data_IF_492819323957
#
_entry.id   IF_492819323957
#
_cell.length_a   1.000
_cell.length_b   1.000
_cell.length_c   1.000
_cell.angle_alpha   90.00
_cell.angle_beta   90.00
_cell.angle_gamma   90.00
#
_symmetry.space_group_name_H-M   'P 1'
#
loop_
_entity.id
_entity.type
_entity.pdbx_description
1 polymer ?
#
# COMPACT_ATOMS: atom_id res chain seq x y z
N UNK A 1 4.66 -37.93 8.85
CA UNK A 1 3.52 -36.64 8.91
C UNK A 1 3.78 -36.35 7.81
N UNK A 2 2.87 -36.46 7.34
CA UNK A 2 3.30 -36.53 5.16
C UNK A 2 2.68 -35.03 4.93
N UNK A 3 2.64 -33.88 4.05
CA UNK A 3 1.71 -33.31 2.81
C UNK A 3 1.11 -32.35 3.59
N UNK A 4 2.27 -31.26 4.00
CA UNK A 4 1.60 -29.89 4.64
C UNK A 4 1.64 -29.21 3.38
N UNK A 5 2.69 -29.45 1.72
CA UNK A 5 2.83 -28.55 1.08
C UNK A 5 1.95 -28.91 -0.07
N UNK A 6 0.77 -29.31 -0.48
CA UNK A 6 0.16 -29.61 -1.39
C UNK A 6 -1.56 -29.77 -1.13
N UNK A 7 -2.66 -28.39 -1.52
CA UNK A 7 -4.10 -28.22 -1.12
C UNK A 7 -4.63 -28.99 -2.46
N UNK A 8 -5.63 -30.34 -2.13
CA UNK A 8 -5.98 -31.26 -2.64
C UNK A 8 -6.46 -31.20 -4.44
N UNK A 9 -6.31 -29.50 -5.00
CA UNK A 9 -6.58 -29.12 -6.05
C UNK A 9 -5.51 -29.48 -6.84
N UNK A 10 -4.29 -29.59 -6.63
CA UNK A 10 -2.70 -28.99 -7.40
C UNK A 10 -2.40 -27.56 -7.27
N UNK A 11 -3.18 -26.89 -6.56
CA UNK A 11 -2.72 -25.48 -6.50
C UNK A 11 -1.65 -25.18 -5.09
N UNK A 12 -0.67 -24.64 -5.64
CA UNK A 12 0.52 -23.87 -4.35
C UNK A 12 -0.25 -23.32 -3.68
N UNK A 13 0.55 -23.35 -2.46
CA UNK A 13 0.13 -22.37 -1.38
C UNK A 13 0.64 -20.84 -1.33
N UNK A 14 1.45 -20.87 -2.04
CA UNK A 14 1.43 -19.81 -2.74
C UNK A 14 0.96 -19.02 -3.44
N UNK A 15 0.40 -19.92 -4.88
CA UNK A 15 -0.74 -18.99 -5.33
C UNK A 15 -2.13 -18.76 -4.79
N UNK A 16 -2.54 -19.03 -3.32
CA UNK A 16 -3.57 -19.41 -2.80
C UNK A 16 -3.11 -17.83 -2.13
N UNK A 17 -2.37 -17.65 -1.48
CA UNK A 17 -1.67 -16.75 -0.50
C UNK A 17 -1.52 -15.27 -1.55
N UNK A 18 -1.05 -15.57 -2.65
CA UNK A 18 -0.63 -14.69 -3.53
C UNK A 18 -2.28 -13.75 -4.34
N UNK A 19 -3.39 -15.26 -4.45
CA UNK A 19 -4.76 -14.92 -4.71
C UNK A 19 -5.34 -13.81 -3.43
N UNK A 20 -5.12 -14.10 -2.12
CA UNK A 20 -5.79 -13.78 -0.94
C UNK A 20 -5.05 -12.17 -1.21
N UNK A 21 -4.05 -11.75 -1.19
CA UNK A 21 -3.14 -10.88 -0.58
C UNK A 21 -3.80 -9.85 -1.81
N UNK A 22 -3.89 -10.07 -3.17
CA UNK A 22 -4.13 -9.36 -4.55
C UNK A 22 -5.58 -9.05 -4.22
N UNK A 23 -6.33 -10.10 -3.74
CA UNK A 23 -7.96 -9.58 -3.59
C UNK A 23 -8.15 -8.72 -2.32
N UNK A 24 -7.48 -8.63 -1.61
CA UNK A 24 -7.56 -8.05 -0.40
C UNK A 24 -7.15 -6.43 -0.77
N UNK A 25 -6.10 -6.22 -1.55
CA UNK A 25 -5.49 -4.93 -1.61
C UNK A 25 -6.56 -4.02 -3.09
N UNK A 26 -7.17 -5.11 -3.55
CA UNK A 26 -8.33 -4.26 -4.50
C UNK A 26 -9.19 -4.19 -3.55
N UNK A 27 -10.03 -4.89 -2.87
CA UNK A 27 -11.27 -4.66 -1.23
C UNK A 27 -10.61 -2.94 -1.05
N UNK A 28 -8.92 -2.91 -0.37
CA UNK A 28 -8.83 -1.62 0.60
C UNK A 28 -8.53 -0.94 -0.54
N UNK A 29 -8.22 -0.60 -1.86
CA UNK A 29 -8.48 0.36 -3.10
C UNK A 29 -9.97 0.91 -2.97
N UNK A 30 -10.90 -0.22 -2.77
CA UNK A 30 -12.10 0.06 -3.35
C UNK A 30 -13.02 0.47 -1.85
N UNK A 31 -12.58 0.02 -0.59
CA UNK A 31 -12.76 0.85 0.59
C UNK A 31 -12.86 2.24 0.44
N UNK A 32 -11.19 2.32 0.23
CA UNK A 32 -10.91 4.07 0.17
C UNK A 32 -11.93 4.79 -0.92
N UNK A 33 -12.36 4.08 -1.83
CA UNK A 33 -12.75 4.74 -2.83
C UNK A 33 -14.43 5.01 -2.84
N UNK A 34 -15.05 4.24 -2.33
CA UNK A 34 -16.14 3.95 -2.04
C UNK A 34 -16.36 4.80 -0.36
N UNK A 35 -15.74 4.95 0.23
CA UNK A 35 -15.34 6.14 1.70
C UNK A 35 -15.64 7.88 1.13
N UNK A 36 -14.67 7.62 0.14
CA UNK A 36 -14.62 9.01 -1.16
C UNK A 36 -15.97 9.50 -1.35
N UNK A 37 -16.09 8.23 -1.95
CA UNK A 37 -17.59 8.48 -2.72
C UNK A 37 -18.73 8.89 -1.99
N UNK A 38 -18.62 8.13 -1.01
CA UNK A 38 -19.86 8.61 0.44
C UNK A 38 -19.41 10.06 1.08
N UNK A 39 -18.48 10.49 1.16
CA UNK A 39 -18.21 11.66 1.70
C UNK A 39 -18.57 13.04 0.94
N UNK A 40 -18.22 12.28 -0.56
CA UNK A 40 -19.18 13.77 -1.81
C UNK A 40 -20.13 13.22 -2.37
N UNK A 41 -20.60 12.42 -2.80
CA UNK A 41 -21.91 12.21 -3.35
C UNK A 41 -22.98 11.25 -2.68
N UNK A 42 -24.50 11.91 -2.43
CA UNK A 42 -25.56 11.39 -1.89
C UNK A 42 -26.20 10.36 -2.60
N UNK A 43 -26.02 10.68 -4.18
CA UNK A 43 -27.03 9.71 -5.05
C UNK A 43 -27.42 8.79 -4.60
N UNK A 44 -26.52 7.31 -4.61
CA UNK A 44 -26.35 5.98 -4.19
C UNK A 44 -26.14 5.99 -3.01
N UNK A 45 -26.42 6.19 -2.27
CA UNK A 45 -26.17 5.59 -0.62
C UNK A 45 -26.18 4.56 -0.55
N UNK A 46 -26.86 3.84 -1.06
CA UNK A 46 -27.53 1.87 -0.84
C UNK A 46 -25.91 1.40 -1.49
N UNK A 47 -25.80 1.28 -2.54
CA UNK A 47 -24.88 0.80 -3.32
C UNK A 47 -23.53 1.35 -2.55
N UNK A 48 -23.30 2.26 -2.14
CA UNK A 48 -21.90 2.65 -2.09
C UNK A 48 -22.34 1.79 -0.65
N UNK A 49 -23.07 1.97 0.46
CA UNK A 49 -22.52 1.21 1.64
C UNK A 49 -22.70 -0.37 1.63
N UNK A 50 -23.43 -0.63 0.47
CA UNK A 50 -22.70 -2.34 0.58
C UNK A 50 -21.49 -2.66 -0.20
N UNK A 51 -21.53 -1.66 -1.02
CA UNK A 51 -19.60 -1.75 -1.50
C UNK A 51 -18.94 -1.59 -0.59
N UNK A 52 -18.92 -0.62 0.50
CA UNK A 52 -18.26 -0.87 1.86
C UNK A 52 -18.33 -1.95 2.36
N UNK A 53 -19.77 -2.37 2.97
CA UNK A 53 -19.48 -3.83 3.50
C UNK A 53 -18.77 -4.80 2.39
N UNK A 54 -18.54 -4.55 1.39
CA UNK A 54 -18.15 -6.30 0.73
C UNK A 54 -17.23 -5.98 0.86
N UNK A 55 -16.55 -5.00 0.79
CA UNK A 55 -14.88 -4.70 0.76
C UNK A 55 -14.35 -4.53 2.15
N UNK A 56 -15.17 -4.48 3.27
CA UNK A 56 -14.84 -4.89 4.45
C UNK A 56 -14.58 -6.30 4.68
N UNK A 57 -15.49 -6.84 4.49
CA UNK A 57 -15.63 -8.45 4.67
C UNK A 57 -14.95 -9.23 3.57
N UNK A 58 -14.29 -8.38 2.40
CA UNK A 58 -13.13 -9.19 1.53
C UNK A 58 -11.85 -9.11 1.82
N UNK A 59 -11.26 -7.76 2.74
CA UNK A 59 -10.12 -7.38 3.13
C UNK A 59 -10.29 -8.62 4.22
N UNK A 60 -11.23 -8.98 4.91
CA UNK A 60 -11.61 -9.73 6.31
C UNK A 60 -11.06 -11.10 6.16
N UNK A 61 -11.62 -11.45 4.98
CA UNK A 61 -11.70 -12.99 4.24
C UNK A 61 -10.50 -13.16 3.43
N UNK A 62 -9.61 -11.85 2.85
CA UNK A 62 -8.07 -12.34 2.54
C UNK A 62 -7.45 -12.57 3.16
N UNK A 63 -7.26 -12.72 4.90
CA UNK A 63 -6.78 -13.08 6.32
C UNK A 63 -5.30 -12.60 5.65
N UNK A 64 -4.52 -11.58 5.27
CA UNK A 64 -3.36 -10.89 4.45
C UNK A 64 -2.76 -9.97 5.98
N UNK A 65 -1.94 -10.29 5.87
CA UNK A 65 -0.98 -9.34 6.83
C UNK A 65 -0.71 -8.15 6.46
N UNK A 66 0.20 -8.02 5.25
CA UNK A 66 0.16 -7.00 4.49
C UNK A 66 -1.02 -5.96 4.50
N UNK A 67 -2.29 -7.13 4.22
CA UNK A 67 -3.78 -5.89 3.91
C UNK A 67 -3.66 -5.15 5.39
N UNK A 68 -3.77 -5.92 6.18
CA UNK A 68 -3.74 -5.43 7.43
C UNK A 68 -2.72 -4.24 8.08
N UNK A 69 -1.75 -4.45 8.07
CA UNK A 69 -0.59 -3.18 7.94
C UNK A 69 -1.56 -2.08 6.72
N UNK A 70 -1.32 -2.17 5.54
CA UNK A 70 -1.63 -1.36 4.99
C UNK A 70 -2.74 -0.72 5.20
N UNK A 71 -3.71 -1.44 5.51
CA UNK A 71 -5.67 -0.71 6.09
C UNK A 71 -4.72 0.41 7.59
N UNK A 72 -4.08 0.06 8.62
CA UNK A 72 -3.61 0.48 9.59
C UNK A 72 -2.84 1.96 9.03
N UNK A 73 -2.28 1.57 8.31
CA UNK A 73 -0.92 2.95 7.87
C UNK A 73 -1.81 3.87 6.77
N UNK A 74 -2.82 3.36 6.37
CA UNK A 74 -4.25 4.05 5.73
C UNK A 74 -4.98 4.98 6.27
N UNK A 75 -5.29 4.67 7.52
CA UNK A 75 -5.93 5.05 8.26
C UNK A 75 -5.20 6.53 9.21
N UNK A 76 -4.11 6.08 9.40
CA UNK A 76 -3.01 6.52 10.42
C UNK A 76 -2.53 7.96 9.18
N UNK A 77 -2.51 7.77 7.89
CA UNK A 77 -2.38 8.51 6.80
C UNK A 77 -3.74 9.71 6.99
N UNK A 78 -4.61 9.15 6.62
CA UNK A 78 -5.95 9.99 6.55
C UNK A 78 -5.98 10.62 8.02
N UNK A 79 -5.88 10.34 9.38
CA UNK A 79 -5.85 10.95 10.62
C UNK A 79 -5.15 11.83 10.29
N UNK A 80 -3.83 11.87 10.33
CA UNK A 80 -3.04 13.04 10.29
C UNK A 80 -2.91 13.52 9.41
N UNK A 81 -3.27 13.65 8.40
CA UNK A 81 -3.59 14.49 6.82
C UNK A 81 -4.79 15.28 7.10
N UNK A 82 -6.27 15.09 7.76
CA UNK A 82 -7.33 15.57 8.38
C UNK A 82 -6.59 16.61 9.70
N UNK A 83 -6.26 15.94 10.61
CA UNK A 83 -5.33 16.59 11.82
C UNK A 83 -4.42 17.93 11.47
N UNK A 84 -3.78 17.73 10.62
CA UNK A 84 -3.13 18.74 10.16
C UNK A 84 -3.54 19.42 8.94
N UNK A 85 -4.80 19.58 8.45
CA UNK A 85 -5.71 20.54 7.82
C UNK A 85 -6.18 21.74 8.34
N UNK A 86 -5.70 23.07 7.62
CA UNK A 86 -6.05 24.53 7.92
C UNK A 86 -5.01 24.67 9.19
N UNK A 87 -3.99 23.80 9.36
CA UNK A 87 -3.09 24.46 10.53
C UNK A 87 -2.00 24.93 10.41
N UNK A 88 -1.24 25.81 10.93
CA UNK A 88 0.27 26.43 10.41
C UNK A 88 1.00 25.91 10.70
N UNK A 89 1.80 26.00 9.94
CA UNK A 89 3.24 25.42 9.65
C UNK A 89 4.11 24.40 11.18
N UNK A 90 3.91 25.23 11.90
CA UNK A 90 4.74 24.58 12.94
C UNK A 90 3.69 23.46 14.29
N UNK A 91 2.29 23.50 14.28
CA UNK A 91 1.14 22.76 14.81
C UNK A 91 1.07 21.61 13.92
N UNK A 92 1.60 21.52 12.55
CA UNK A 92 1.48 20.51 11.55
C UNK A 92 3.00 19.86 11.81
N UNK A 93 3.44 20.28 11.85
CA UNK A 93 5.43 19.86 11.87
C UNK A 93 5.43 18.92 13.10
N UNK A 94 4.50 19.53 14.29
CA UNK A 94 4.08 18.49 15.56
C UNK A 94 3.42 17.64 15.42
N UNK A 95 2.06 17.43 14.75
CA UNK A 95 1.77 16.49 14.28
C UNK A 95 2.46 15.18 13.16
N UNK A 96 3.22 15.49 12.75
CA UNK A 96 4.00 15.26 12.01
C UNK A 96 5.13 14.22 12.83
N UNK A 97 5.91 14.69 14.05
CA UNK A 97 6.62 14.61 14.37
C UNK A 97 6.23 13.54 15.59
N UNK A 98 4.93 13.66 16.16
CA UNK A 98 4.54 12.41 16.96
C UNK A 98 3.83 11.66 15.74
N UNK A 99 3.33 11.62 14.73
CA UNK A 99 2.70 10.53 13.85
C UNK A 99 4.49 9.16 13.21
N UNK A 100 5.34 10.26 12.99
CA UNK A 100 6.69 9.63 12.72
C UNK A 100 6.93 8.77 14.37
N UNK A 101 6.88 9.59 15.25
CA UNK A 101 7.51 8.70 16.41
C UNK A 101 6.78 7.77 16.66
N UNK A 102 5.42 8.15 16.56
CA UNK A 102 4.74 6.37 17.13
C UNK A 102 5.12 5.26 15.54
N UNK A 103 4.67 5.46 14.89
CA UNK A 103 5.00 4.60 13.50
C UNK A 103 5.90 3.66 13.92
N UNK A 104 7.68 5.01 14.09
CA UNK A 104 8.80 3.82 13.98
C UNK A 104 8.94 3.40 15.27
N UNK A 105 8.42 3.89 16.78
CA UNK A 105 7.84 2.73 17.72
C UNK A 105 7.26 1.42 17.61
N UNK A 106 6.22 1.96 16.90
CA UNK A 106 5.34 0.67 16.68
C UNK A 106 6.16 -0.51 15.49
N UNK A 107 6.84 0.38 14.50
CA UNK A 107 7.27 -0.66 13.76
C UNK A 107 9.02 -1.25 14.67
N UNK A 108 9.65 -0.68 14.89
CA UNK A 108 10.67 -1.12 15.91
C UNK A 108 10.03 -2.58 16.94
N UNK A 109 9.24 -2.26 17.71
CA UNK A 109 8.29 -3.29 18.24
C UNK A 109 7.80 -4.57 17.62
N UNK A 110 6.95 -4.39 16.20
CA UNK A 110 7.02 -5.01 15.40
C UNK A 110 8.03 -5.96 14.88
N UNK A 111 9.02 -5.34 14.77
CA UNK A 111 10.09 -5.88 14.15
C UNK A 111 11.21 -6.93 15.06
N UNK A 112 11.19 -6.35 16.42
CA UNK A 112 11.64 -7.15 17.84
C UNK A 112 10.96 -7.94 18.08
N UNK A 113 9.81 -7.58 18.38
CA UNK A 113 8.30 -8.93 18.35
C UNK A 113 7.85 -9.67 17.22
N UNK A 114 8.54 -9.70 16.21
CA UNK A 114 7.89 -9.85 14.68
C UNK A 114 6.90 -12.03 14.98
N UNK A 115 7.95 -12.29 15.89
CA UNK A 115 6.91 -13.78 15.59
C UNK A 115 6.02 -14.03 16.23
N UNK A 116 6.25 -12.80 17.77
CA UNK A 116 4.41 -13.38 18.28
C UNK A 116 3.43 -12.24 17.45
N UNK A 117 3.98 -11.30 16.93
CA UNK A 117 3.09 -10.68 15.88
C UNK A 117 2.37 -11.61 14.72
N UNK A 118 3.43 -11.71 13.98
CA UNK A 118 2.79 -12.40 13.44
C UNK A 118 2.14 -14.37 13.40
N UNK A 119 2.68 -14.89 14.60
CA UNK A 119 1.72 -16.00 14.87
C UNK A 119 0.36 -15.30 15.68
N UNK A 120 0.38 -14.00 16.55
CA UNK A 120 -1.08 -13.65 16.73
C UNK A 120 -2.29 -13.34 15.68
N UNK A 121 -1.48 -12.87 14.43
CA UNK A 121 -2.08 -12.80 13.42
C UNK A 121 -2.37 -13.83 12.79
N UNK A 122 -2.32 -15.39 13.12
CA UNK A 122 -2.45 -16.79 12.80
C UNK A 122 -1.45 -17.00 11.39
N UNK A 123 -0.39 -15.86 11.39
CA UNK A 123 0.72 -16.29 10.48
C UNK A 123 1.88 -17.10 11.09
N UNK A 124 2.55 -17.75 9.85
CA UNK A 124 3.85 -18.22 10.26
C UNK A 124 4.98 -17.21 10.54
N UNK A 125 5.88 -17.26 11.48
CA UNK A 125 6.74 -16.03 11.73
C UNK A 125 7.27 -16.16 10.33
N UNK A 126 8.24 -17.10 9.62
CA UNK A 126 9.02 -16.87 8.69
C UNK A 126 8.06 -16.35 7.14
N UNK A 127 7.61 -15.57 7.13
CA UNK A 127 6.54 -14.81 6.66
C UNK A 127 6.18 -15.63 5.00
N UNK A 128 6.16 -16.85 4.56
CA UNK A 128 6.84 -17.93 3.62
C UNK A 128 7.92 -17.36 3.20
N UNK A 129 9.24 -18.03 4.13
CA UNK A 129 10.12 -18.43 3.99
C UNK A 129 11.24 -17.08 2.90
N UNK A 130 10.26 -15.98 3.61
CA UNK A 130 10.99 -14.34 2.82
C UNK A 130 12.71 -14.59 3.25
N UNK A 131 12.58 -15.05 4.65
CA UNK A 131 14.21 -14.98 5.00
C UNK A 131 15.06 -15.65 4.09
N UNK A 132 14.60 -16.92 3.43
CA UNK A 132 15.53 -17.66 2.27
C UNK A 132 15.63 -16.83 1.02
N UNK A 133 14.61 -16.36 0.56
CA UNK A 133 14.31 -15.37 -0.32
C UNK A 133 15.30 -14.10 -0.65
N UNK A 134 15.16 -13.92 0.40
CA UNK A 134 15.68 -12.49 0.48
C UNK A 134 17.78 -12.77 0.84
N UNK A 135 18.29 -13.28 1.34
CA UNK A 135 19.80 -14.13 1.48
C UNK A 135 19.72 -14.53 0.22
N UNK A 136 19.43 -15.39 -0.86
CA UNK A 136 19.48 -15.61 -2.17
C UNK A 136 19.47 -14.13 -2.86
N UNK A 137 18.39 -13.77 -3.03
CA UNK A 137 18.78 -12.07 -3.79
C UNK A 137 19.52 -11.06 -2.74
N UNK A 138 19.97 -10.86 -2.11
CA UNK A 138 21.27 -9.97 -1.52
C UNK A 138 22.32 -10.69 -2.09
N UNK A 139 22.57 -11.70 -1.99
CA UNK A 139 23.81 -12.47 -2.71
C UNK A 139 24.00 -12.23 -3.86
N UNK A 140 22.75 -12.62 -5.05
CA UNK A 140 22.87 -11.59 -6.53
C UNK A 140 23.09 -10.15 -6.78
N UNK A 141 22.79 -9.42 -6.12
CA UNK A 141 22.56 -7.41 -5.86
C UNK A 141 23.94 -7.53 -5.85
N UNK A 142 24.86 -7.95 -4.83
CA UNK A 142 26.32 -7.91 -4.21
C UNK A 142 27.51 -8.23 -5.23
N UNK A 143 27.02 -9.20 -6.67
CA UNK A 143 27.46 -9.89 -7.57
C UNK A 143 27.61 -8.09 -9.00
N UNK A 144 25.98 -7.47 -8.62
CA UNK A 144 26.24 -6.40 -9.59
C UNK A 144 25.28 -4.94 -8.70
N UNK A 145 25.74 -4.51 -7.55
CA UNK A 145 25.37 -3.83 -6.77
C UNK A 145 24.67 -2.20 -7.49
N UNK A 146 25.24 -1.99 -8.68
CA UNK A 146 24.83 -0.31 -9.00
C UNK A 146 23.67 -0.95 -10.41
N UNK A 147 24.35 -1.92 -11.33
CA UNK A 147 23.20 -1.19 -12.35
C UNK A 147 22.25 -2.86 -12.41
N UNK A 148 22.31 -4.09 -11.43
CA UNK A 148 21.72 -4.94 -11.72
C UNK A 148 21.87 -6.00 -12.42
N UNK A 149 20.83 -7.39 -12.43
CA UNK A 149 20.59 -8.34 -13.43
C UNK A 149 20.30 -7.91 -14.89
N UNK A 150 18.99 -6.64 -14.78
CA UNK A 150 18.62 -6.27 -15.96
C UNK A 150 17.06 -6.44 -15.89
N UNK A 151 16.24 -5.59 -15.75
CA UNK A 151 14.61 -5.94 -15.85
C UNK A 151 14.03 -6.99 -16.30
N UNK A 152 13.35 -7.54 -16.43
CA UNK A 152 12.43 -8.85 -17.13
C UNK A 152 11.01 -8.66 -16.29
N UNK A 153 10.62 -7.92 -15.00
CA UNK A 153 9.38 -8.14 -14.70
C UNK A 153 9.12 -9.21 -13.82
N UNK A 154 8.89 -10.21 -14.20
CA UNK A 154 8.70 -11.76 -13.21
C UNK A 154 10.27 -12.39 -13.38
N UNK A 155 10.77 -13.41 -12.64
CA UNK A 155 11.54 -14.21 -12.85
C UNK A 155 11.17 -14.87 -14.03
N UNK A 156 12.09 -15.23 -14.91
CA UNK A 156 12.34 -16.08 -15.97
C UNK A 156 12.84 -17.42 -15.69
N UNK A 157 12.11 -18.49 -15.54
CA UNK A 157 12.33 -19.91 -15.67
C UNK A 157 13.78 -20.05 -16.63
N UNK A 158 14.49 -20.65 -15.91
CA UNK A 158 15.47 -21.39 -16.97
C UNK A 158 16.45 -20.26 -17.73
N UNK A 159 16.28 -19.57 -17.46
CA UNK A 159 17.27 -18.18 -17.54
C UNK A 159 18.33 -17.57 -16.29
N UNK A 160 19.41 -17.48 -16.78
CA UNK A 160 20.41 -16.92 -15.78
C UNK A 160 20.14 -15.46 -15.33
N UNK A 161 20.59 -15.21 -14.01
CA UNK A 161 20.75 -15.70 -12.53
C UNK A 161 19.26 -15.67 -12.02
N UNK A 162 18.10 -15.91 -13.00
CA UNK A 162 16.95 -16.65 -12.35
C UNK A 162 16.55 -18.35 -12.42
N UNK A 163 17.61 -19.14 -13.19
CA UNK A 163 17.22 -20.48 -13.06
C UNK A 163 17.19 -20.89 -11.53
N UNK A 164 16.55 -21.71 -11.13
CA UNK A 164 16.51 -22.30 -9.98
C UNK A 164 16.77 -21.83 -8.38
N UNK A 165 16.97 -20.22 -8.79
CA UNK A 165 17.35 -19.10 -8.09
C UNK A 165 16.65 -20.15 -6.68
N UNK A 166 15.57 -19.89 -6.15
CA UNK A 166 15.01 -20.34 -5.09
C UNK A 166 13.93 -21.43 -5.64
N UNK A 167 14.16 -22.69 -4.95
CA UNK A 167 13.96 -23.90 -5.16
C UNK A 167 13.38 -24.09 -3.10
N UNK A 168 12.16 -23.94 -2.38
CA UNK A 168 11.36 -24.67 -1.33
C UNK A 168 10.67 -25.41 -1.52
N UNK A 169 10.92 -27.23 -0.98
CA UNK A 169 9.76 -28.24 -1.19
C UNK A 169 9.57 -28.31 -2.50
N UNK A 170 10.52 -28.32 -3.56
CA UNK A 170 10.65 -28.87 -4.69
C UNK A 170 9.64 -27.58 -5.33
N UNK A 171 9.40 -26.21 -5.25
CA UNK A 171 8.39 -25.54 -5.93
C UNK A 171 9.15 -24.26 -6.48
N UNK A 172 9.65 -24.04 -7.11
CA UNK A 172 10.24 -22.93 -7.81
C UNK A 172 9.88 -21.47 -7.59
N UNK A 173 10.34 -20.06 -7.01
CA UNK A 173 9.86 -19.06 -6.28
C UNK A 173 10.37 -18.11 -7.98
N UNK A 174 9.31 -17.21 -8.46
CA UNK A 174 9.59 -16.31 -9.21
C UNK A 174 9.90 -14.87 -8.73
N UNK A 175 9.82 -14.19 -7.36
CA UNK A 175 9.90 -12.85 -7.32
C UNK A 175 10.26 -13.24 -5.86
N UNK A 176 10.69 -11.83 -5.73
CA UNK A 176 11.03 -11.34 -4.28
C UNK A 176 10.39 -10.99 -2.96
N UNK A 177 9.05 -10.85 -3.53
CA UNK A 177 7.56 -10.60 -2.46
C UNK A 177 8.26 -9.36 -1.72
N UNK A 178 8.72 -8.27 -2.45
CA UNK A 178 9.39 -7.18 -1.88
C UNK A 178 9.84 -6.19 -3.34
N UNK A 179 9.18 -5.36 -3.59
CA UNK A 179 9.09 -4.39 -5.01
C UNK A 179 10.60 -3.75 -4.82
N UNK A 180 11.10 -2.95 -3.42
CA UNK A 180 12.04 -2.87 -3.10
C UNK A 180 13.45 -3.44 -3.59
N UNK A 181 13.52 -4.76 -2.85
CA UNK A 181 14.40 -5.69 -3.31
C UNK A 181 14.44 -6.52 -4.52
N UNK A 182 13.08 -6.62 -5.65
CA UNK A 182 13.24 -6.37 -6.69
C UNK A 182 14.04 -5.49 -7.43
N UNK A 183 13.78 -4.24 -7.42
CA UNK A 183 14.38 -3.17 -7.99
C UNK A 183 15.98 -2.98 -7.71
N UNK A 184 16.18 -3.57 -6.82
CA UNK A 184 17.56 -3.51 -6.53
C UNK A 184 18.19 -4.90 -7.22
N UNK A 185 17.66 -5.95 -7.39
CA UNK A 185 17.84 -7.06 -8.03
C UNK A 185 18.16 -6.58 -9.12
N UNK A 186 16.98 -6.35 -10.02
CA UNK A 186 16.78 -6.12 -11.79
C UNK A 186 17.75 -4.90 -11.71
N UNK A 187 17.52 -3.38 -11.31
CA UNK A 187 18.11 -2.23 -11.53
C UNK A 187 19.30 -1.68 -10.72
N UNK A 188 19.51 -2.70 -9.96
CA UNK A 188 20.48 -1.86 -8.50
C UNK A 188 20.38 -0.94 -8.04
N UNK A 189 21.33 -0.54 -7.33
CA UNK A 189 21.42 0.85 -6.60
C UNK A 189 20.68 1.90 -7.53
N UNK A 190 21.66 2.47 -8.74
CA UNK A 190 20.94 2.77 -9.67
C UNK A 190 19.52 3.15 -9.49
N UNK A 191 18.40 2.36 -9.84
CA UNK A 191 17.46 2.34 -10.62
C UNK A 191 16.47 2.50 -9.16
N UNK A 192 16.76 1.91 -8.19
CA UNK A 192 16.67 2.03 -6.68
C UNK A 192 16.35 3.23 -5.95
N UNK A 193 17.27 4.20 -6.33
CA UNK A 193 17.89 5.39 -5.63
C UNK A 193 16.41 6.39 -6.96
N UNK A 194 16.46 5.98 -7.82
CA UNK A 194 16.07 6.63 -8.94
C UNK A 194 14.26 6.45 -8.59
N UNK A 195 13.77 5.20 -8.08
CA UNK A 195 12.81 4.72 -7.83
C UNK A 195 12.21 5.81 -6.74
N UNK A 196 13.25 5.26 -5.54
CA UNK A 196 12.84 5.87 -3.97
C UNK A 196 12.80 7.55 -4.04
N UNK A 197 13.20 8.52 -5.02
CA UNK A 197 13.24 9.46 -5.88
C UNK A 197 11.71 9.97 -6.50
N UNK A 198 11.49 8.97 -7.24
CA UNK A 198 9.77 9.36 -7.57
C UNK A 198 8.92 9.20 -6.68
N UNK A 199 9.24 7.74 -5.95
CA UNK A 199 7.73 7.84 -4.84
C UNK A 199 8.41 8.79 -3.89
N UNK A 200 9.47 9.44 -3.19
CA UNK A 200 9.47 10.44 -2.17
C UNK A 200 8.58 11.46 -2.93
N UNK A 201 9.01 12.02 -4.24
CA UNK A 201 8.18 13.23 -4.51
C UNK A 201 6.68 13.17 -4.57
N UNK A 202 6.47 12.10 -5.29
CA UNK A 202 5.08 11.87 -5.47
C UNK A 202 4.35 12.16 -4.13
N UNK A 203 4.61 11.15 -3.05
CA UNK A 203 4.21 11.43 -1.84
C UNK A 203 3.91 12.47 -0.94
N UNK A 204 5.02 13.26 -0.96
CA UNK A 204 5.11 14.83 -0.68
C UNK A 204 3.94 15.12 -1.30
N UNK A 205 3.57 15.74 -2.30
CA UNK A 205 2.75 16.49 -3.54
C UNK A 205 1.45 15.58 -3.39
N UNK A 206 1.35 14.55 -2.88
CA UNK A 206 -0.15 13.94 -2.92
C UNK A 206 -0.28 14.54 -1.32
N UNK A 207 0.41 14.49 -0.41
CA UNK A 207 0.47 14.40 1.17
C UNK A 207 0.01 15.92 1.19
N UNK A 208 0.55 17.07 0.47
CA UNK A 208 0.46 18.32 0.81
C UNK A 208 -1.06 18.83 0.22
N UNK A 209 -1.24 18.32 -1.46
CA UNK A 209 -2.48 18.03 -1.68
C UNK A 209 -3.79 17.73 -0.76
N UNK A 210 -3.10 16.78 -0.04
CA UNK A 210 -4.58 16.34 0.86
C UNK A 210 -4.62 17.03 1.71
N UNK A 211 -3.36 17.96 2.56
CA UNK A 211 -3.79 18.65 3.76
C UNK A 211 -4.20 20.29 3.42
N UNK A 212 -3.85 20.50 1.95
CA UNK A 212 -3.65 21.70 1.77
C UNK A 212 -4.78 22.45 0.98
N UNK A 213 -5.86 21.14 0.72
CA UNK A 213 -7.06 21.32 -0.01
C UNK A 213 -8.36 20.90 1.13
N UNK A 214 -9.34 21.32 0.79
CA UNK A 214 -10.38 20.80 1.71
C UNK A 214 -11.32 20.14 1.35
N UNK A 215 -11.12 19.83 -0.53
CA UNK A 215 -11.70 19.18 -0.59
C UNK A 215 -11.25 17.27 -0.81
N UNK A 216 -12.65 16.68 0.05
CA UNK A 216 -11.98 15.48 0.15
C UNK A 216 -11.39 13.79 -0.86
N UNK A 217 -11.99 14.84 -2.15
CA UNK A 217 -11.23 14.36 -3.30
C UNK A 217 -10.05 13.96 -3.19
N UNK A 218 -9.26 14.64 -2.47
CA UNK A 218 -7.77 14.80 -2.63
C UNK A 218 -7.22 13.54 -1.30
N UNK A 219 -7.97 12.96 -0.48
CA UNK A 219 -7.60 11.84 0.17
C UNK A 219 -7.41 10.76 -0.34
N UNK A 220 -8.06 10.84 -1.70
CA UNK A 220 -7.44 9.79 -2.80
C UNK A 220 -6.48 9.19 -3.33
N UNK A 221 -5.78 10.07 -4.02
CA UNK A 221 -4.74 9.55 -4.06
C UNK A 221 -3.26 9.55 -3.05
N UNK A 222 -3.52 10.45 -2.13
CA UNK A 222 -2.73 10.10 -0.70
C UNK A 222 -3.36 8.62 -0.40
N UNK A 223 -4.05 8.33 -0.20
CA UNK A 223 -4.96 6.92 0.30
C UNK A 223 -4.35 5.56 -0.54
N UNK A 224 -4.77 5.68 -1.45
CA UNK A 224 -4.31 4.81 -2.59
C UNK A 224 -2.41 4.66 -2.85
N UNK A 225 -1.69 5.91 -3.06
CA UNK A 225 0.07 5.78 -3.36
C UNK A 225 -0.15 5.19 -1.61
N UNK A 226 -0.38 5.88 -0.71
CA UNK A 226 0.06 5.28 0.67
C UNK A 226 -0.16 3.52 0.97
N UNK A 227 -0.96 3.51 0.53
CA UNK A 227 -1.16 1.31 0.16
C UNK A 227 -0.43 0.71 -1.08
N UNK A 228 -0.07 1.55 -1.91
CA UNK A 228 0.58 0.95 -2.88
C UNK A 228 1.94 0.78 -1.95
N UNK A 229 2.52 2.01 -1.65
CA UNK A 229 3.99 2.05 -0.84
C UNK A 229 4.02 0.71 0.21
N UNK A 230 3.21 0.51 1.36
CA UNK A 230 2.88 -0.48 2.13
C UNK A 230 3.04 -2.17 1.51
N UNK A 231 2.43 -1.88 0.35
CA UNK A 231 2.01 -3.29 -0.44
C UNK A 231 3.70 -3.29 -1.05
N UNK A 232 4.32 -2.64 -1.81
CA UNK A 232 5.57 -2.63 -1.87
C UNK A 232 6.61 -3.64 -1.12
N UNK A 233 6.28 -3.77 0.11
CA UNK A 233 7.08 -3.94 1.40
C UNK A 233 7.05 -5.69 1.39
N UNK A 234 5.23 -5.60 0.93
CA UNK A 234 4.86 -7.54 0.97
C UNK A 234 4.76 -8.06 -0.48
N UNK A 235 4.91 -7.70 -1.29
CA UNK A 235 4.99 -8.08 -2.78
C UNK A 235 5.85 -7.40 -3.44
N UNK A 236 5.94 -8.25 -4.68
CA UNK A 236 6.89 -7.91 -5.88
C UNK A 236 6.04 -6.78 -6.83
N UNK A 237 4.89 -6.45 -6.96
CA UNK A 237 3.96 -5.59 -7.79
C UNK A 237 4.04 -4.29 -8.34
N UNK A 238 5.14 -3.63 -7.30
CA UNK A 238 5.29 -1.79 -7.61
C UNK A 238 5.47 -1.97 -9.01
N UNK A 239 6.85 -2.47 -9.79
CA UNK A 239 7.54 -2.40 -11.07
C UNK A 239 6.34 -2.85 -12.01
N UNK A 240 5.66 -3.87 -11.87
CA UNK A 240 4.76 -4.40 -13.02
C UNK A 240 3.19 -4.28 -12.54
N UNK A 241 1.97 -4.63 -13.63
CA UNK A 241 0.75 -4.27 -13.67
C UNK A 241 0.23 -3.60 -13.26
N UNK A 242 -0.91 -3.00 -12.75
CA UNK A 242 -1.42 -1.89 -12.77
C UNK A 242 -0.72 -0.84 -11.83
N UNK A 243 0.15 -1.37 -10.66
CA UNK A 243 0.49 -0.28 -9.62
C UNK A 243 1.90 0.57 -10.24
N UNK A 244 2.24 0.24 -11.05
CA UNK A 244 3.67 0.91 -11.85
C UNK A 244 2.56 2.34 -12.72
N UNK A 245 1.36 1.74 -13.42
CA UNK A 245 0.53 2.48 -13.76
C UNK A 245 -0.21 4.03 -12.59
N UNK A 246 -0.59 3.17 -11.72
CA UNK A 246 -1.23 4.13 -10.47
C UNK A 246 0.01 4.83 -9.88
N UNK A 247 1.02 4.92 -10.17
CA UNK A 247 2.20 5.64 -9.46
C UNK A 247 2.54 6.76 -10.45
N UNK A 248 2.65 6.30 -11.67
CA UNK A 248 2.96 7.17 -13.20
C UNK A 248 1.70 8.25 -13.10
N UNK A 249 0.39 7.49 -12.80
CA UNK A 249 -0.76 8.64 -12.73
C UNK A 249 -0.26 10.10 -11.32
N UNK A 250 -0.17 8.91 -10.55
CA UNK A 250 -0.33 9.90 -9.56
C UNK A 250 1.07 11.07 -9.19
N UNK A 251 2.19 10.12 -10.02
CA UNK A 251 3.15 11.05 -10.27
C UNK A 251 2.96 12.56 -10.95
N UNK A 252 2.38 12.44 -12.22
CA UNK A 252 1.82 13.22 -13.25
C UNK A 252 1.36 14.32 -12.39
N UNK A 253 -0.49 13.56 -12.30
CA UNK A 253 -1.22 14.23 -11.23
C UNK A 253 -1.04 15.15 -10.65
N UNK A 254 -0.22 15.13 -9.45
CA UNK A 254 -0.07 15.48 -8.09
C UNK A 254 0.65 17.19 -9.14
N UNK A 255 1.20 17.19 -10.44
CA UNK A 255 1.55 18.19 -10.48
C UNK A 255 0.58 19.54 -11.48
N UNK A 256 -0.77 18.40 -11.76
CA UNK A 256 -1.58 19.30 -12.00
C UNK A 256 -2.16 20.67 -11.67
N UNK A 257 -1.99 22.01 -12.72
CA UNK A 257 -1.84 23.31 -12.11
C UNK A 257 -3.36 23.34 -11.35
N UNK A 258 -3.19 24.48 -10.78
CA UNK A 258 -4.32 24.59 -9.43
C UNK A 258 -5.58 25.29 -10.06
N UNK A 259 -5.56 25.54 -11.33
CA UNK A 259 -6.98 25.88 -11.99
C UNK A 259 -7.76 24.72 -11.91
N UNK A 260 -6.72 23.46 -12.61
CA UNK A 260 -7.72 22.22 -12.74
C UNK A 260 -8.36 21.52 -11.45
N UNK A 261 -7.61 21.92 -10.50
CA UNK A 261 -7.96 21.65 -9.04
C UNK A 261 -9.89 21.64 -8.94
N UNK A 262 -10.43 21.23 -8.01
CA UNK A 262 -11.53 21.72 -7.78
C UNK A 262 -11.71 22.69 -6.79
N UNK A 263 -11.96 23.68 -6.27
CA UNK A 263 -11.95 24.93 -5.91
C UNK A 263 -11.95 24.60 -4.28
N UNK A 264 -11.04 24.69 -3.53
CA UNK A 264 -10.64 24.93 -2.57
C UNK A 264 -11.98 25.33 -1.36
N UNK A 265 -12.80 24.42 -0.74
CA UNK A 265 -13.95 25.01 0.21
C UNK A 265 -12.96 25.61 1.35
N UNK A 266 -13.50 26.68 1.53
CA UNK A 266 -13.10 26.98 2.89
C UNK A 266 -13.56 26.79 4.15
N UNK A 267 -13.79 25.34 4.25
CA UNK A 267 -14.34 24.86 5.21
C UNK A 267 -13.49 23.76 5.38
N UNK A 268 -12.67 23.20 6.63
CA UNK A 268 -11.95 22.08 6.86
C UNK A 268 -12.91 20.57 6.22
N UNK A 269 -12.38 19.95 6.02
CA UNK A 269 -12.64 18.20 5.69
C UNK A 269 -13.62 17.84 6.65
N UNK A 270 -12.87 18.02 8.14
CA UNK A 270 -13.63 17.33 9.19
C UNK A 270 -14.94 17.87 9.76
N UNK A 271 -14.53 19.39 9.39
CA UNK A 271 -15.97 20.01 9.59
C UNK A 271 -16.78 19.78 8.47
N UNK A 272 -16.97 19.72 7.16
CA UNK A 272 -17.79 19.44 5.81
C UNK A 272 -18.16 17.63 6.32
N UNK A 273 -17.47 16.87 6.93
CA UNK A 273 -18.36 15.42 6.86
C UNK A 273 -18.94 15.62 8.28
N UNK A 274 -18.87 16.66 9.08
CA UNK A 274 -19.24 16.32 10.66
C UNK A 274 -20.82 17.84 10.26
N UNK A 275 -20.82 18.18 9.02
CA UNK A 275 -22.53 18.83 9.04
C UNK A 275 -23.25 17.92 8.27
N UNK A 276 -24.03 17.06 8.93
CA UNK A 276 -25.02 16.44 8.95
C UNK A 276 -26.21 17.50 8.55
N UNK A 277 -27.38 17.51 8.14
CA UNK A 277 -28.48 18.03 7.70
C UNK A 277 -29.20 18.23 9.04
N UNK A 278 -28.53 19.06 9.90
CA UNK A 278 -30.05 19.53 10.88
C UNK A 278 -30.65 20.28 10.15
N UNK A 279 -31.85 20.40 10.07
CA UNK A 279 -33.17 20.66 9.96
C UNK A 279 -33.46 21.88 8.80
N UNK A 280 -33.79 21.11 7.65
CA UNK A 280 -34.51 22.39 6.73
C UNK A 280 -35.68 21.52 6.72
N UNK A 281 -37.06 21.16 7.93
CA UNK A 281 -38.34 21.56 7.80
C UNK A 281 -38.50 22.42 8.88
N UNK A 282 -38.97 23.75 8.47
CA UNK A 282 -39.40 24.81 9.13
C UNK A 282 -39.40 26.05 8.09
N UNK A 283 -41.21 25.98 7.42
CA UNK A 283 -41.52 27.03 6.89
C UNK A 283 -41.20 27.03 5.13
N UNK A 284 -42.42 27.09 4.42
CA UNK A 284 -43.52 27.29 4.25
C UNK A 284 -44.60 26.54 4.06
#
# INVERSE_FOLDING_TARGET
IRNIGQVPDGRTIDDLLLRNSFMGSWALMGLITFLIEFAIEKRHKYLTVVSILLAIVTIVLSGSAGIVFATVAVGLAGLVSLLAEGKDRDTRHRYYRIAWAISGTAGFVVLIFRRVVFEFLGKSPDMTHRTDIWKSVFNLVSERPLEGWGFTGVWVPGVEPFSGLIVINGIEYFQAHNSYLEIALQLGAVGLVLFLILLTRTFIKTWRLGVHHSHVLYLWPLLLFVTQLIRGITESRLLVQSAMFMVIIFAIKSYDPEEMLEKNSKKPKLEAMRKRPMTKMKRR
#
